data_IF_687543098824
#
_entry.id   IF_687543098824
#
_cell.length_a   1.000
_cell.length_b   1.000
_cell.length_c   1.000
_cell.angle_alpha   90.00
_cell.angle_beta   90.00
_cell.angle_gamma   90.00
#
_symmetry.space_group_name_H-M   'P 1'
#
loop_
_entity.id
_entity.type
_entity.pdbx_description
1 polymer ?
#
# COMPACT_ATOMS: atom_id res chain seq x y z
N UNK A 1 -43.03 -43.96 52.84
CA UNK A 1 -42.10 -42.69 53.44
C UNK A 1 -40.81 -42.44 52.42
N UNK A 2 -41.62 -41.08 51.74
CA UNK A 2 -40.63 -40.88 50.63
C UNK A 2 -40.21 -38.79 50.89
N UNK A 3 -38.97 -39.26 51.06
CA UNK A 3 -37.80 -38.48 51.42
C UNK A 3 -37.90 -37.56 49.58
N UNK A 4 -38.20 -36.75 49.07
CA UNK A 4 -38.37 -36.37 48.17
C UNK A 4 -37.32 -34.42 48.74
N UNK A 5 -35.89 -35.09 48.75
CA UNK A 5 -34.92 -34.23 49.06
C UNK A 5 -35.08 -33.14 47.79
N UNK A 6 -35.56 -32.10 47.72
CA UNK A 6 -35.30 -30.99 47.01
C UNK A 6 -34.20 -30.42 46.47
N UNK A 7 -33.25 -30.91 45.37
CA UNK A 7 -31.98 -30.54 45.04
C UNK A 7 -32.57 -29.16 44.58
N UNK A 8 -32.13 -28.06 44.72
CA UNK A 8 -32.05 -26.51 44.23
C UNK A 8 -30.95 -26.82 42.96
N UNK A 9 -31.84 -26.41 41.62
CA UNK A 9 -30.82 -27.01 40.58
C UNK A 9 -29.75 -25.47 40.57
N UNK A 10 -28.63 -25.49 40.68
CA UNK A 10 -27.55 -24.47 40.63
C UNK A 10 -27.71 -24.23 38.75
N UNK A 11 -27.67 -22.80 38.59
CA UNK A 11 -28.06 -22.71 37.27
C UNK A 11 -26.61 -21.55 36.67
N UNK A 12 -25.75 -21.99 35.46
CA UNK A 12 -25.01 -21.12 35.16
C UNK A 12 -25.17 -19.59 35.02
N UNK A 13 -25.17 -18.88 35.00
CA UNK A 13 -25.31 -17.36 34.88
C UNK A 13 -24.62 -16.02 34.89
N UNK A 14 -24.30 -14.86 34.04
CA UNK A 14 -23.53 -14.06 34.09
C UNK A 14 -24.36 -13.10 35.40
N UNK A 15 -23.12 -12.78 36.93
CA UNK A 15 -23.24 -12.47 37.32
C UNK A 15 -23.76 -10.59 37.04
N UNK A 16 -24.65 -10.27 37.52
CA UNK A 16 -25.04 -8.53 37.11
C UNK A 16 -24.16 -7.45 37.57
N UNK A 17 -23.32 -7.65 38.88
CA UNK A 17 -22.30 -6.77 39.32
C UNK A 17 -20.81 -6.60 38.03
N UNK A 18 -19.98 -7.96 38.13
CA UNK A 18 -19.30 -8.09 37.15
C UNK A 18 -19.05 -9.07 36.13
N UNK A 19 -20.39 -8.71 35.46
CA UNK A 19 -20.21 -9.68 34.22
C UNK A 19 -19.34 -10.94 34.15
N UNK A 20 -19.10 -11.75 34.79
CA UNK A 20 -18.12 -13.16 34.83
C UNK A 20 -19.29 -14.17 35.19
N UNK A 21 -19.68 -14.98 34.68
CA UNK A 21 -20.05 -16.34 34.86
C UNK A 21 -19.93 -17.15 36.20
N UNK A 22 -21.00 -17.48 37.24
CA UNK A 22 -20.97 -18.44 38.07
C UNK A 22 -22.05 -18.74 37.93
N UNK A 23 -21.94 -20.14 39.15
CA UNK A 23 -23.17 -21.17 39.16
C UNK A 23 -23.94 -20.51 40.21
N UNK A 24 -25.35 -19.76 40.41
CA UNK A 24 -26.31 -19.73 41.18
C UNK A 24 -27.41 -20.12 41.68
N UNK A 25 -27.46 -19.92 42.95
CA UNK A 25 -28.95 -21.03 43.83
C UNK A 25 -29.52 -20.00 43.93
N UNK A 26 -30.94 -20.47 43.01
CA UNK A 26 -32.03 -20.01 43.35
C UNK A 26 -32.00 -18.15 42.69
N UNK A 27 -32.42 -17.34 43.03
CA UNK A 27 -32.88 -15.87 42.29
C UNK A 27 -31.66 -15.16 42.47
N UNK A 28 -30.41 -15.77 43.00
CA UNK A 28 -29.22 -14.70 42.90
C UNK A 28 -29.01 -14.35 41.79
N UNK A 29 -28.77 -13.18 41.48
CA UNK A 29 -28.45 -12.43 40.45
C UNK A 29 -26.75 -11.98 40.79
N UNK A 30 -26.19 -11.56 41.44
CA UNK A 30 -24.69 -11.15 41.61
C UNK A 30 -23.74 -12.08 42.46
N UNK A 31 -22.54 -12.52 42.43
CA UNK A 31 -21.34 -13.06 42.99
C UNK A 31 -21.36 -12.79 44.70
N UNK A 32 -20.82 -13.43 45.02
CA UNK A 32 -20.26 -12.97 46.78
C UNK A 32 -19.59 -11.71 46.37
N UNK A 33 -18.53 -12.09 45.41
CA UNK A 33 -17.37 -10.66 45.91
C UNK A 33 -18.54 -9.37 45.66
N UNK A 34 -19.39 -10.01 44.39
CA UNK A 34 -20.42 -7.97 44.02
C UNK A 34 -20.86 -7.85 44.93
N UNK A 35 -21.69 -8.46 45.97
CA UNK A 35 -22.23 -8.69 47.41
C UNK A 35 -21.26 -8.15 48.19
N UNK A 36 -20.71 -8.47 48.38
CA UNK A 36 -19.84 -8.01 49.67
C UNK A 36 -19.27 -7.27 49.55
N UNK A 37 -18.24 -6.18 48.16
CA UNK A 37 -18.41 -5.37 47.89
C UNK A 37 -19.58 -3.80 47.87
N UNK A 38 -20.66 -4.72 47.44
CA UNK A 38 -21.74 -4.12 47.77
C UNK A 38 -22.40 -3.78 49.43
N UNK A 39 -21.98 -4.45 50.19
CA UNK A 39 -22.35 -4.31 51.61
C UNK A 39 -21.13 -2.99 52.04
N UNK A 40 -20.01 -3.46 51.45
CA UNK A 40 -18.69 -2.55 52.09
C UNK A 40 -19.08 -0.91 51.95
N UNK A 41 -19.70 -1.05 50.45
CA UNK A 41 -19.78 0.65 49.98
C UNK A 41 -21.16 1.05 51.09
N UNK A 42 -21.49 0.29 51.73
CA UNK A 42 -23.16 0.78 52.05
C UNK A 42 -22.96 0.55 53.89
N UNK A 43 -21.72 0.62 54.40
CA UNK A 43 -20.86 0.30 55.59
C UNK A 43 -20.43 1.68 56.08
N UNK A 44 -19.52 2.08 54.76
CA UNK A 44 -18.70 3.27 54.62
C UNK A 44 -19.54 4.39 54.81
N UNK A 45 -20.99 4.28 54.10
CA UNK A 45 -21.54 5.34 53.92
C UNK A 45 -22.59 6.03 55.42
N UNK A 46 -22.13 5.85 56.61
CA UNK A 46 -22.44 6.64 57.52
C UNK A 46 -21.78 7.27 57.88
N UNK A 47 -21.35 8.12 57.03
CA UNK A 47 -20.49 9.71 57.11
C UNK A 47 -21.93 10.73 56.85
N UNK A 48 -21.70 11.83 58.29
CA UNK A 48 -22.43 12.35 58.60
C UNK A 48 -23.21 13.33 57.08
N UNK A 49 -25.05 13.29 57.23
CA UNK A 49 -25.86 13.88 55.85
C UNK A 49 -25.52 15.22 56.18
N UNK A 50 -25.38 15.88 55.50
CA UNK A 50 -24.98 17.27 55.72
C UNK A 50 -25.81 17.44 54.40
N UNK A 51 -27.06 18.94 54.33
CA UNK A 51 -28.00 19.50 53.42
C UNK A 51 -27.20 20.07 52.08
N UNK A 52 -27.25 19.49 51.01
CA UNK A 52 -26.93 20.91 50.21
C UNK A 52 -27.04 21.98 49.95
N UNK A 53 -26.39 22.90 49.77
CA UNK A 53 -26.06 24.44 50.48
C UNK A 53 -26.86 25.18 49.39
N UNK A 54 -27.49 24.92 47.97
CA UNK A 54 -28.78 25.56 47.26
C UNK A 54 -30.07 25.62 47.99
N UNK A 55 -30.21 26.22 48.17
CA UNK A 55 -31.97 26.91 48.07
C UNK A 55 -32.80 25.78 47.38
N UNK A 56 -33.67 25.25 48.66
CA UNK A 56 -34.93 24.72 48.06
C UNK A 56 -34.02 22.78 47.40
N UNK A 57 -32.70 22.45 47.65
CA UNK A 57 -32.49 21.35 47.34
C UNK A 57 -32.21 20.10 48.37
N UNK A 58 -33.32 18.87 48.36
CA UNK A 58 -32.85 18.02 49.50
C UNK A 58 -31.75 17.12 49.62
N UNK A 59 -31.39 17.13 48.20
CA UNK A 59 -30.55 16.16 48.10
C UNK A 59 -28.97 16.47 49.03
N UNK A 60 -28.25 15.49 49.35
CA UNK A 60 -27.25 15.15 50.59
C UNK A 60 -26.01 15.98 49.76
N UNK A 61 -24.89 16.13 50.70
CA UNK A 61 -23.48 16.65 49.87
C UNK A 61 -22.16 16.30 50.85
N UNK A 62 -21.01 15.80 50.19
CA UNK A 62 -19.77 15.48 51.04
C UNK A 62 -19.40 16.76 52.10
N UNK A 63 -18.92 16.50 53.12
CA UNK A 63 -17.91 17.69 54.17
C UNK A 63 -17.25 18.46 53.23
N UNK A 64 -16.81 17.80 52.16
CA UNK A 64 -15.43 18.57 51.18
C UNK A 64 -16.27 19.30 50.13
N UNK A 65 -17.31 19.37 50.21
CA UNK A 65 -18.21 20.22 49.15
C UNK A 65 -19.24 20.89 49.49
N UNK A 66 -19.22 22.17 49.24
CA UNK A 66 -20.50 23.42 49.33
C UNK A 66 -21.98 22.54 48.51
N UNK A 67 -22.39 21.46 47.82
CA UNK A 67 -23.22 21.64 47.17
C UNK A 67 -23.41 20.00 46.69
N UNK A 68 -24.21 19.17 46.17
CA UNK A 68 -24.65 17.78 46.04
C UNK A 68 -23.97 17.79 44.74
N UNK A 69 -23.62 16.42 44.51
CA UNK A 69 -23.17 16.17 43.16
C UNK A 69 -23.78 16.54 42.02
N UNK A 70 -24.97 16.65 41.91
CA UNK A 70 -26.12 17.28 40.65
C UNK A 70 -25.66 18.58 40.31
N UNK A 71 -25.97 19.56 41.60
CA UNK A 71 -25.42 20.99 41.60
C UNK A 71 -24.21 21.51 41.22
N UNK A 72 -22.75 20.32 41.55
CA UNK A 72 -21.51 20.70 41.01
C UNK A 72 -21.79 20.48 39.44
N UNK A 73 -22.39 19.57 39.11
CA UNK A 73 -22.50 19.46 37.19
C UNK A 73 -22.93 20.60 37.13
N UNK A 74 -23.80 21.17 37.39
CA UNK A 74 -24.55 22.50 37.16
C UNK A 74 -23.37 23.68 37.31
N UNK A 75 -23.18 23.87 38.41
CA UNK A 75 -22.04 24.82 38.65
C UNK A 75 -20.94 24.80 37.46
N UNK A 76 -20.28 23.86 36.76
CA UNK A 76 -19.35 23.24 35.82
C UNK A 76 -19.67 23.41 34.68
N UNK A 77 -20.44 22.81 34.50
CA UNK A 77 -21.45 23.74 33.31
C UNK A 77 -21.58 24.91 32.41
N UNK A 78 -22.44 25.72 34.18
CA UNK A 78 -22.21 27.42 34.07
C UNK A 78 -21.40 28.03 33.81
N UNK A 79 -20.09 27.66 34.57
CA UNK A 79 -18.70 27.68 33.97
C UNK A 79 -18.22 27.79 32.99
N UNK A 80 -17.97 26.55 31.90
CA UNK A 80 -17.72 26.17 30.81
C UNK A 80 -18.40 27.02 29.52
N UNK A 81 -19.52 26.98 29.94
CA UNK A 81 -20.10 28.20 28.95
C UNK A 81 -19.67 29.58 28.91
N UNK A 82 -19.88 29.81 30.05
CA UNK A 82 -19.07 31.28 30.31
C UNK A 82 -17.61 31.39 29.77
N UNK A 83 -17.27 30.66 29.98
CA UNK A 83 -15.81 30.62 29.10
C UNK A 83 -15.79 30.40 27.75
N UNK A 84 -16.69 30.35 26.72
CA UNK A 84 -17.01 30.04 25.37
C UNK A 84 -16.51 28.61 24.94
N UNK A 85 -16.11 27.87 26.23
CA UNK A 85 -15.52 26.20 26.01
C UNK A 85 -16.92 25.19 25.86
N UNK A 86 -16.62 24.01 25.13
CA UNK A 86 -17.12 23.03 25.15
C UNK A 86 -17.33 22.37 26.07
N UNK A 87 -17.98 21.51 26.76
CA UNK A 87 -17.98 20.13 27.84
C UNK A 87 -17.77 19.07 26.95
N UNK A 88 -16.60 18.14 27.51
CA UNK A 88 -16.23 16.57 27.26
C UNK A 88 -17.91 15.86 27.45
N UNK A 89 -18.75 15.11 26.26
CA UNK A 89 -19.50 14.51 26.47
C UNK A 89 -19.64 13.02 27.74
N UNK A 90 -18.53 13.22 28.50
CA UNK A 90 -18.35 12.19 29.62
C UNK A 90 -18.54 13.14 30.73
N UNK A 91 -18.88 14.43 30.88
CA UNK A 91 -19.17 15.66 32.14
C UNK A 91 -20.41 14.91 33.24
N UNK A 92 -20.77 14.05 32.67
CA UNK A 92 -21.94 13.64 33.21
C UNK A 92 -21.12 12.48 33.97
N UNK A 93 -20.31 11.70 33.92
CA UNK A 93 -19.68 10.46 34.29
C UNK A 93 -18.66 11.12 35.39
N UNK A 94 -18.50 12.14 35.69
CA UNK A 94 -17.67 12.63 36.56
C UNK A 94 -16.48 12.95 35.28
N UNK A 95 -16.50 13.18 34.10
CA UNK A 95 -15.09 14.21 33.34
C UNK A 95 -14.95 15.46 33.79
N UNK A 96 -14.11 16.43 33.89
CA UNK A 96 -14.19 18.17 34.22
C UNK A 96 -12.86 18.51 33.38
N UNK A 97 -13.13 17.95 31.90
CA UNK A 97 -12.45 18.38 30.65
C UNK A 97 -13.08 19.57 30.45
N UNK A 98 -13.06 20.41 30.06
CA UNK A 98 -12.82 22.11 28.84
C UNK A 98 -12.19 21.84 27.66
N UNK A 99 -13.05 21.85 26.48
CA UNK A 99 -12.66 22.08 25.34
C UNK A 99 -12.97 22.81 24.72
N UNK A 100 -11.98 23.40 24.09
CA UNK A 100 -11.75 24.23 23.13
C UNK A 100 -13.02 24.73 22.24
N UNK A 101 -13.69 25.62 21.66
CA UNK A 101 -14.81 26.11 20.66
C UNK A 101 -14.98 25.22 19.50
N UNK A 102 -13.59 25.24 18.89
CA UNK A 102 -13.00 24.90 18.24
C UNK A 102 -12.67 23.38 17.87
N UNK A 103 -12.45 22.77 18.80
CA UNK A 103 -12.15 21.08 18.89
C UNK A 103 -12.82 20.17 18.47
N UNK A 104 -12.70 19.18 17.62
CA UNK A 104 -13.25 18.98 16.26
C UNK A 104 -13.94 17.29 17.48
N UNK A 105 -13.35 16.88 18.60
CA UNK A 105 -14.24 15.45 19.23
C UNK A 105 -15.12 16.40 19.91
N UNK A 106 -15.88 15.37 20.37
CA UNK A 106 -17.07 15.47 21.65
C UNK A 106 -16.53 14.92 23.21
N UNK A 107 -15.38 14.46 23.08
CA UNK A 107 -14.87 13.95 24.14
C UNK A 107 -13.07 14.30 24.12
N UNK A 108 -12.60 14.66 25.36
CA UNK A 108 -11.18 14.91 25.90
C UNK A 108 -10.26 13.79 25.31
N UNK A 109 -9.03 13.97 24.97
CA UNK A 109 -7.89 13.04 24.86
C UNK A 109 -7.84 11.91 25.90
N UNK A 110 -8.03 12.26 26.87
CA UNK A 110 -8.06 11.54 28.39
C UNK A 110 -9.16 10.13 28.06
N UNK A 111 -10.47 10.71 28.13
CA UNK A 111 -11.46 9.80 27.23
C UNK A 111 -11.59 8.95 26.67
N UNK A 112 -11.30 9.63 25.97
CA UNK A 112 -10.80 8.29 24.12
C UNK A 112 -9.66 7.66 24.84
N UNK A 113 -8.87 7.46 25.43
CA UNK A 113 -7.54 6.82 25.69
C UNK A 113 -8.08 5.47 26.80
N UNK A 114 -8.48 6.22 27.59
CA UNK A 114 -9.67 5.03 28.90
C UNK A 114 -10.04 4.26 27.80
N UNK A 115 -11.10 4.67 26.77
CA UNK A 115 -12.10 3.94 26.20
C UNK A 115 -10.64 2.98 25.11
N UNK A 116 -10.12 3.55 24.50
CA UNK A 116 -9.10 2.66 23.77
C UNK A 116 -8.87 1.47 24.65
N UNK A 117 -7.85 1.55 26.09
CA UNK A 117 -7.61 0.85 26.91
C UNK A 117 -8.61 -0.22 27.35
N UNK A 118 -9.94 0.34 27.80
CA UNK A 118 -10.86 -0.80 27.62
C UNK A 118 -10.79 -1.52 26.50
N UNK A 119 -11.16 -1.10 25.30
CA UNK A 119 -10.81 -1.86 24.13
C UNK A 119 -10.34 -2.54 23.77
N UNK A 120 -9.08 -2.02 24.51
CA UNK A 120 -8.12 -2.71 24.18
C UNK A 120 -7.80 -4.10 25.07
N UNK A 121 -8.17 -3.79 26.13
CA UNK A 121 -8.48 -5.20 27.42
C UNK A 121 -9.67 -6.09 27.19
N UNK A 122 -10.68 -5.45 26.49
CA UNK A 122 -11.86 -6.65 26.26
C UNK A 122 -11.64 -7.40 24.97
N UNK A 123 -10.47 -7.12 23.90
CA UNK A 123 -9.85 -7.54 22.77
C UNK A 123 -9.17 -8.51 23.07
N UNK A 124 -8.07 -8.53 24.52
CA UNK A 124 -7.07 -9.54 24.82
C UNK A 124 -7.47 -10.57 25.24
N UNK A 125 -8.78 -10.41 26.16
CA UNK A 125 -9.90 -11.27 26.32
C UNK A 125 -10.65 -12.60 26.18
N UNK A 126 -10.77 -11.84 24.57
CA UNK A 126 -11.74 -12.96 23.60
C UNK A 126 -10.76 -14.53 23.56
N UNK A 127 -11.11 -15.11 23.95
CA UNK A 127 -11.04 -16.61 23.82
C UNK A 127 -11.18 -16.82 21.95
N UNK A 128 -9.54 -17.74 22.02
CA UNK A 128 -9.69 -18.88 20.62
C UNK A 128 -10.79 -19.79 20.86
N UNK A 129 -11.03 -20.30 22.40
CA UNK A 129 -11.40 -21.50 22.39
C UNK A 129 -12.53 -21.75 21.86
N UNK A 130 -13.07 -23.16 20.93
CA UNK A 130 -14.41 -23.36 20.55
C UNK A 130 -14.96 -24.09 21.62
N UNK A 131 -16.28 -23.89 22.60
CA UNK A 131 -17.14 -24.23 23.64
C UNK A 131 -18.74 -24.71 23.06
N UNK A 132 -18.99 -25.89 23.40
CA UNK A 132 -19.98 -26.48 22.84
C UNK A 132 -19.90 -26.25 20.79
N UNK A 133 -19.17 -26.36 20.38
CA UNK A 133 -19.65 -25.38 18.60
C UNK A 133 -19.33 -24.45 18.79
N UNK A 134 -19.36 -23.50 19.65
CA UNK A 134 -19.00 -22.28 19.20
C UNK A 134 -18.22 -21.28 19.85
N UNK A 135 -17.84 -20.41 18.96
CA UNK A 135 -16.92 -19.45 18.93
C UNK A 135 -16.75 -17.97 19.61
N UNK A 136 -16.06 -17.01 20.39
CA UNK A 136 -16.55 -16.20 20.64
C UNK A 136 -16.40 -15.18 19.18
N UNK A 137 -17.24 -14.47 19.56
CA UNK A 137 -16.85 -13.14 18.91
C UNK A 137 -15.72 -11.78 19.05
N UNK A 138 -15.05 -11.44 18.31
CA UNK A 138 -13.81 -10.93 18.40
C UNK A 138 -14.54 -9.01 18.84
N UNK A 139 -16.24 -9.08 18.29
CA UNK A 139 -16.44 -7.05 18.33
C UNK A 139 -17.56 -7.73 19.36
N UNK A 140 -18.78 -8.12 19.47
CA UNK A 140 -19.97 -8.60 20.35
C UNK A 140 -19.32 -9.06 21.58
N UNK A 141 -18.40 -9.72 22.25
CA UNK A 141 -17.79 -11.10 22.57
C UNK A 141 -18.92 -12.19 23.01
N UNK A 142 -20.07 -12.42 22.15
CA UNK A 142 -21.06 -13.33 22.26
C UNK A 142 -20.02 -14.08 21.84
N UNK A 143 -20.46 -15.91 22.99
CA UNK A 143 -20.39 -16.90 21.60
C UNK A 143 -21.69 -17.56 20.71
N UNK A 144 -20.76 -17.78 19.19
CA UNK A 144 -21.66 -17.89 18.20
C UNK A 144 -21.72 -19.10 17.70
N UNK A 145 -22.18 -19.42 16.59
CA UNK A 145 -22.06 -21.10 15.99
C UNK A 145 -20.92 -20.66 14.99
N UNK A 146 -19.98 -21.60 14.62
CA UNK A 146 -18.68 -21.87 14.11
C UNK A 146 -19.13 -21.61 12.42
N UNK A 147 -20.70 -21.53 12.00
CA UNK A 147 -20.69 -21.26 10.56
C UNK A 147 -20.98 -19.54 10.58
N UNK A 148 -21.67 -18.55 11.79
CA UNK A 148 -21.53 -17.60 11.52
C UNK A 148 -20.10 -17.17 11.40
N UNK A 149 -18.92 -17.79 11.25
CA UNK A 149 -17.84 -16.84 11.18
C UNK A 149 -17.08 -17.61 9.81
N UNK A 150 -17.85 -17.94 9.12
CA UNK A 150 -17.56 -18.38 7.94
C UNK A 150 -17.93 -17.15 6.75
N UNK A 151 -16.47 -16.38 6.48
CA UNK A 151 -16.48 -15.09 5.26
C UNK A 151 -16.76 -15.70 3.64
N UNK A 152 -17.49 -14.40 2.88
CA UNK A 152 -17.87 -14.54 1.85
C UNK A 152 -17.06 -15.49 0.77
N UNK A 153 -15.60 -15.74 1.18
CA UNK A 153 -14.66 -16.50 0.24
C UNK A 153 -14.61 -17.64 0.95
N UNK A 154 -15.23 -18.58 1.88
CA UNK A 154 -15.31 -19.37 2.48
C UNK A 154 -13.72 -19.27 3.60
N UNK A 155 -13.08 -18.24 3.75
CA UNK A 155 -12.59 -18.23 4.70
C UNK A 155 -13.27 -18.12 6.46
N UNK A 156 -12.36 -18.53 7.56
CA UNK A 156 -12.69 -18.27 8.09
C UNK A 156 -12.47 -16.79 8.98
N UNK A 157 -13.38 -16.17 10.01
CA UNK A 157 -13.30 -15.06 10.16
C UNK A 157 -12.96 -14.85 11.77
N UNK A 158 -12.98 -13.58 12.23
CA UNK A 158 -12.77 -13.46 13.99
C UNK A 158 -14.16 -13.15 14.36
N UNK A 159 -14.86 -12.30 13.43
CA UNK A 159 -16.46 -11.84 13.81
C UNK A 159 -17.65 -12.72 13.28
N UNK A 160 -18.27 -12.50 14.02
CA UNK A 160 -19.68 -13.03 13.52
C UNK A 160 -19.96 -12.59 12.25
N UNK A 161 -21.25 -13.19 11.88
CA UNK A 161 -21.83 -12.91 10.50
C UNK A 161 -22.76 -11.74 11.06
N UNK A 162 -23.61 -11.30 12.02
CA UNK A 162 -24.14 -10.30 12.43
C UNK A 162 -23.35 -8.88 12.34
N UNK A 163 -22.29 -9.16 13.03
CA UNK A 163 -21.09 -7.87 12.80
C UNK A 163 -20.49 -7.55 12.07
N UNK A 164 -20.42 -8.42 11.17
CA UNK A 164 -20.30 -8.04 9.54
C UNK A 164 -21.03 -7.42 9.18
N UNK A 165 -22.77 -7.67 9.43
CA UNK A 165 -23.45 -7.23 8.42
C UNK A 165 -23.87 -5.67 9.29
N UNK A 166 -23.87 -5.65 10.66
CA UNK A 166 -23.51 -4.19 10.94
C UNK A 166 -22.88 -3.42 10.22
N UNK A 167 -21.40 -3.96 10.63
CA UNK A 167 -19.85 -2.77 9.83
C UNK A 167 -20.21 -2.65 8.33
N UNK A 168 -20.79 -3.86 7.46
CA UNK A 168 -21.51 -3.28 6.11
C UNK A 168 -22.63 -1.83 5.84
N UNK A 169 -23.80 -2.17 6.98
CA UNK A 169 -24.61 -1.13 6.91
C UNK A 169 -23.94 0.05 6.90
N UNK A 170 -23.29 -0.22 8.06
CA UNK A 170 -22.53 1.21 8.48
C UNK A 170 -22.05 1.70 7.69
N UNK A 171 -21.05 1.07 6.94
CA UNK A 171 -19.84 1.79 5.77
C UNK A 171 -20.95 2.03 4.60
N UNK A 172 -21.92 1.31 3.99
CA UNK A 172 -23.25 2.27 3.14
C UNK A 172 -23.81 3.33 3.39
N UNK A 173 -23.82 3.58 5.20
CA UNK A 173 -24.74 4.99 5.40
C UNK A 173 -23.15 6.05 4.94
N UNK A 174 -21.88 5.66 4.79
CA UNK A 174 -20.66 6.47 5.22
C UNK A 174 -20.91 7.48 3.68
N UNK A 175 -20.55 8.48 3.61
CA UNK A 175 -20.55 9.32 2.55
C UNK A 175 -18.80 8.97 2.12
N UNK A 176 -19.14 8.32 1.17
CA UNK A 176 -18.09 7.81 0.42
C UNK A 176 -16.90 9.11 0.14
N UNK A 177 -17.38 10.08 -0.56
CA UNK A 177 -16.37 11.47 -0.63
C UNK A 177 -15.34 11.79 0.87
N UNK A 178 -15.91 11.94 1.73
CA UNK A 178 -15.60 12.11 3.34
C UNK A 178 -14.82 11.38 3.51
N UNK A 179 -14.90 9.85 3.38
CA UNK A 179 -13.84 8.77 3.68
C UNK A 179 -12.87 8.48 2.85
N UNK A 180 -12.97 8.86 1.90
CA UNK A 180 -11.87 9.18 0.49
C UNK A 180 -10.75 10.21 1.11
N UNK A 181 -11.53 11.23 1.20
CA UNK A 181 -10.56 12.62 1.53
C UNK A 181 -9.68 12.33 2.81
N UNK A 182 -10.20 11.52 3.79
CA UNK A 182 -9.96 11.02 5.06
C UNK A 182 -8.53 10.45 4.72
N UNK A 183 -8.61 9.14 4.12
CA UNK A 183 -7.92 8.31 3.49
C UNK A 183 -6.75 8.90 2.91
N UNK A 184 -6.68 10.02 1.85
CA UNK A 184 -6.14 10.39 1.27
C UNK A 184 -5.18 11.52 2.22
N UNK A 185 -5.85 11.96 3.17
CA UNK A 185 -4.97 12.69 4.06
C UNK A 185 -3.98 12.17 5.18
N UNK A 186 -4.67 10.72 5.92
CA UNK A 186 -4.56 9.78 6.61
C UNK A 186 -3.19 9.41 6.18
N UNK A 187 -3.07 9.01 4.71
CA UNK A 187 -2.29 8.27 3.63
C UNK A 187 -0.49 8.74 3.81
N UNK A 188 -0.82 10.28 3.90
CA UNK A 188 0.56 11.29 3.41
C UNK A 188 0.98 11.43 4.92
N UNK A 189 0.63 10.81 6.56
CA UNK A 189 1.43 11.32 7.67
C UNK A 189 2.40 10.75 7.34
N UNK A 190 3.79 11.21 8.20
CA UNK A 190 5.03 10.84 8.05
C UNK A 190 5.23 9.55 8.65
N UNK A 191 4.30 9.57 10.03
CA UNK A 191 4.67 8.32 10.87
C UNK A 191 3.73 6.79 9.66
N UNK A 192 2.61 7.09 9.24
CA UNK A 192 1.98 5.79 8.03
C UNK A 192 3.08 5.54 6.93
N UNK A 193 4.20 6.30 6.63
CA UNK A 193 4.65 6.74 5.44
C UNK A 193 5.76 5.64 6.02
N UNK A 194 6.15 5.89 7.09
CA UNK A 194 7.97 5.11 7.67
C UNK A 194 7.39 3.56 7.70
N UNK A 195 5.90 3.44 8.28
CA UNK A 195 5.11 1.59 8.43
C UNK A 195 5.55 1.24 6.94
N UNK A 196 4.69 2.11 6.07
CA UNK A 196 4.62 1.52 5.03
C UNK A 196 6.30 1.59 3.92
N UNK A 197 6.96 2.19 4.27
CA UNK A 197 7.98 1.77 3.85
C UNK A 197 8.90 0.96 4.64
N UNK A 198 8.75 0.87 5.68
CA UNK A 198 9.50 -0.52 6.44
C UNK A 198 8.91 -1.69 5.92
N UNK A 199 7.44 -1.95 5.80
CA UNK A 199 6.52 -3.00 5.23
C UNK A 199 7.25 -3.34 3.69
N UNK A 200 7.57 -2.62 3.09
CA UNK A 200 7.93 -2.65 1.40
C UNK A 200 9.32 -2.82 1.20
N UNK A 201 10.00 -2.56 2.36
CA UNK A 201 11.77 -2.97 2.99
C UNK A 201 11.52 -4.49 3.10
N UNK A 202 11.02 -4.79 3.98
CA UNK A 202 10.39 -6.52 4.29
C UNK A 202 10.27 -7.31 3.19
N UNK A 203 9.01 -6.68 2.35
CA UNK A 203 8.34 -7.87 1.41
C UNK A 203 8.71 -7.11 0.28
N UNK A 204 9.80 -7.55 -0.60
CA UNK A 204 10.20 -6.57 -1.79
C UNK A 204 9.89 -7.34 -2.65
N UNK A 205 9.10 -9.02 -2.81
CA UNK A 205 8.74 -9.73 -3.81
C UNK A 205 7.36 -9.66 -3.91
N UNK A 206 6.67 -9.26 -2.32
CA UNK A 206 4.68 -8.99 -2.63
C UNK A 206 4.81 -7.65 -3.20
N UNK A 207 5.64 -6.54 -2.93
CA UNK A 207 5.35 -5.17 -3.54
C UNK A 207 5.59 -5.10 -5.40
N UNK A 208 6.64 -5.83 -5.47
CA UNK A 208 7.03 -6.30 -7.15
C UNK A 208 6.08 -7.13 -7.60
N UNK A 209 5.53 -7.93 -7.33
CA UNK A 209 3.83 -8.62 -8.06
C UNK A 209 2.90 -7.68 -7.75
N UNK A 210 2.48 -6.90 -6.68
CA UNK A 210 1.38 -6.21 -6.54
C UNK A 210 1.47 -5.00 -7.53
N UNK A 211 2.86 -4.57 -7.76
CA UNK A 211 2.98 -3.59 -9.41
C UNK A 211 3.02 -4.08 -10.32
N UNK A 212 3.54 -5.31 -10.51
CA UNK A 212 3.12 -6.31 -12.04
C UNK A 212 1.89 -6.76 -12.14
N UNK A 213 1.01 -6.79 -11.29
CA UNK A 213 -0.58 -7.06 -11.27
C UNK A 213 -1.23 -5.97 -11.73
N UNK A 214 -0.71 -4.64 -11.01
CA UNK A 214 -1.48 -3.40 -11.58
C UNK A 214 -1.18 -2.83 -12.70
N UNK A 215 0.43 -3.16 -12.73
CA UNK A 215 -0.15 -2.78 -14.88
C UNK A 215 -0.13 -3.37 -15.56
N UNK A 216 -0.78 -4.99 -15.15
CA UNK A 216 -1.35 -6.22 -16.06
C UNK A 216 -2.57 -5.42 -16.57
N UNK A 217 -3.74 -4.34 -15.19
CA UNK A 217 -4.85 -4.35 -15.89
C UNK A 217 -5.13 -2.70 -16.82
N UNK A 218 -3.55 -2.52 -17.73
CA UNK A 218 -3.46 -2.09 -19.00
C UNK A 218 -3.55 -2.60 -20.28
N UNK A 219 -3.51 -3.61 -19.99
CA UNK A 219 -3.49 -5.27 -20.84
C UNK A 219 -5.51 -5.73 -21.24
N UNK A 220 -5.76 -5.67 -22.23
CA UNK A 220 -6.81 -6.28 -22.61
C UNK A 220 -6.66 -7.74 -21.98
N UNK A 221 -7.62 -8.42 -21.81
CA UNK A 221 -8.00 -10.12 -21.38
C UNK A 221 -7.03 -10.75 -20.34
N UNK A 222 -6.10 -9.71 -20.07
CA UNK A 222 -4.90 -10.48 -18.99
C UNK A 222 -5.11 -10.86 -18.01
N UNK A 223 -4.91 -11.93 -17.53
CA UNK A 223 -4.78 -12.57 -15.65
C UNK A 223 -3.97 -11.65 -15.25
N UNK A 224 -3.91 -11.80 -13.79
CA UNK A 224 -3.18 -11.63 -12.38
C UNK A 224 -2.42 -12.54 -12.62
N UNK A 225 -1.00 -12.61 -12.93
CA UNK A 225 0.22 -13.79 -12.24
C UNK A 225 -0.17 -14.07 -10.36
N UNK A 226 -0.33 -15.41 -10.19
CA UNK A 226 -0.13 -15.83 -9.08
C UNK A 226 1.11 -15.85 -8.39
N UNK A 227 0.98 -16.15 -7.27
CA UNK A 227 2.99 -15.48 -6.21
C UNK A 227 3.45 -17.27 -6.75
N UNK A 228 2.96 -18.06 -7.37
CA UNK A 228 3.54 -19.24 -7.51
C UNK A 228 3.88 -18.86 -8.89
N UNK A 229 3.74 -18.78 -9.84
CA UNK A 229 3.99 -18.12 -11.45
C UNK A 229 5.11 -16.79 -10.93
N UNK A 230 5.13 -15.80 -10.43
CA UNK A 230 5.79 -14.67 -9.99
C UNK A 230 7.12 -15.33 -9.62
N UNK A 231 7.04 -16.43 -8.73
CA UNK A 231 8.19 -16.95 -8.17
C UNK A 231 8.71 -17.46 -8.98
N UNK A 232 8.43 -18.66 -9.75
CA UNK A 232 9.13 -19.55 -10.66
C UNK A 232 9.40 -18.27 -12.12
N UNK A 233 8.67 -17.43 -12.22
CA UNK A 233 9.68 -16.60 -13.14
C UNK A 233 11.33 -15.67 -12.40
N UNK A 234 10.76 -15.06 -11.44
CA UNK A 234 11.40 -14.32 -10.83
C UNK A 234 13.05 -14.77 -9.88
N UNK A 235 12.91 -15.78 -9.71
CA UNK A 235 14.21 -16.85 -8.85
C UNK A 235 15.22 -17.47 -10.13
N UNK A 236 14.44 -17.62 -11.27
CA UNK A 236 15.68 -17.23 -12.44
C UNK A 236 16.70 -16.54 -13.23
N UNK A 237 17.70 -16.85 -13.10
CA UNK A 237 18.56 -15.95 -13.83
C UNK A 237 18.00 -15.00 -14.75
N UNK A 238 18.70 -13.85 -14.98
CA UNK A 238 17.80 -12.86 -16.19
C UNK A 238 18.29 -13.41 -17.77
N UNK A 239 17.12 -13.27 -17.98
CA UNK A 239 16.80 -13.76 -19.54
C UNK A 239 17.70 -13.50 -20.77
N UNK A 240 18.46 -12.29 -20.31
CA UNK A 240 19.42 -10.92 -21.33
C UNK A 240 20.23 -11.44 -20.78
N UNK A 241 21.19 -11.40 -19.94
CA UNK A 241 22.79 -11.40 -19.46
C UNK A 241 22.83 -12.42 -18.40
N UNK A 242 21.50 -13.46 -18.08
CA UNK A 242 22.27 -14.29 -17.09
C UNK A 242 22.29 -14.38 -15.85
N UNK A 243 22.83 -13.06 -14.92
CA UNK A 243 22.79 -12.41 -13.97
C UNK A 243 21.80 -12.91 -13.02
N UNK A 244 21.80 -13.14 -11.69
CA UNK A 244 21.11 -13.23 -10.72
C UNK A 244 20.74 -11.65 -10.16
N UNK A 245 20.06 -11.27 -9.32
CA UNK A 245 20.02 -9.66 -8.57
C UNK A 245 20.48 -10.02 -6.80
N UNK A 246 21.51 -9.69 -6.44
CA UNK A 246 22.02 -10.08 -4.89
C UNK A 246 20.20 -9.62 -3.74
N UNK A 247 19.77 -8.87 -4.09
CA UNK A 247 18.10 -9.66 -3.69
C UNK A 247 17.60 -10.93 -3.74
N UNK A 248 18.14 -12.16 -4.48
CA UNK A 248 17.74 -13.42 -4.45
C UNK A 248 16.59 -13.54 -5.75
N UNK A 249 16.29 -12.52 -6.25
CA UNK A 249 15.26 -12.68 -7.18
C UNK A 249 15.43 -11.49 -8.43
N UNK A 250 14.94 -11.44 -9.75
CA UNK A 250 14.92 -10.37 -10.35
C UNK A 250 13.63 -9.95 -10.87
N UNK A 251 13.73 -9.11 -11.32
CA UNK A 251 12.45 -8.50 -12.41
C UNK A 251 11.58 -9.59 -13.10
N UNK A 252 10.77 -8.63 -13.51
CA UNK A 252 10.21 -9.20 -15.11
C UNK A 252 9.94 -8.39 -16.09
N UNK A 253 10.67 -8.86 -16.96
CA UNK A 253 10.22 -8.59 -18.10
C UNK A 253 8.94 -9.09 -19.02
N UNK A 254 8.48 -8.17 -20.26
CA UNK A 254 7.56 -8.82 -21.03
C UNK A 254 8.59 -9.01 -22.63
N UNK A 255 8.36 -10.22 -23.25
CA UNK A 255 8.95 -10.23 -24.50
C UNK A 255 8.12 -9.91 -25.61
N UNK A 256 7.22 -9.77 -25.62
CA UNK A 256 6.22 -8.91 -26.58
C UNK A 256 5.58 -7.65 -26.00
N UNK A 257 6.15 -6.46 -25.57
CA UNK A 257 5.62 -5.36 -25.13
C UNK A 257 4.31 -4.65 -25.34
N UNK A 258 3.04 -5.30 -26.14
CA UNK A 258 1.89 -5.14 -26.73
C UNK A 258 1.09 -6.04 -26.05
N UNK A 259 1.66 -7.21 -25.44
CA UNK A 259 1.11 -7.84 -24.09
C UNK A 259 1.04 -7.37 -23.19
N UNK A 260 -0.21 -7.92 -22.54
CA UNK A 260 0.47 -8.14 -20.37
C UNK A 260 1.41 -9.29 -20.09
N UNK A 261 1.05 -8.80 -19.07
CA UNK A 261 2.08 -10.01 -17.96
C UNK A 261 1.50 -11.29 -18.02
N UNK A 262 1.24 -11.84 -19.63
CA UNK A 262 1.10 -13.59 -19.30
C UNK A 262 2.10 -14.28 -19.31
N UNK A 263 1.87 -15.55 -18.20
CA UNK A 263 3.32 -16.25 -18.05
C UNK A 263 3.97 -16.64 -19.54
N UNK A 264 3.71 -17.13 -20.19
CA UNK A 264 4.38 -17.29 -21.95
C UNK A 264 4.46 -16.34 -22.18
N UNK A 265 4.75 -15.01 -21.75
CA UNK A 265 5.17 -13.55 -22.33
C UNK A 265 6.27 -13.29 -21.54
N UNK A 266 6.27 -13.78 -20.21
CA UNK A 266 6.90 -13.15 -18.95
C UNK A 266 8.44 -13.74 -18.67
N UNK A 267 9.51 -13.05 -18.77
CA UNK A 267 10.87 -13.69 -18.10
C UNK A 267 11.66 -12.82 -17.37
N UNK A 268 12.54 -13.77 -16.64
CA UNK A 268 13.33 -13.10 -15.82
C UNK A 268 14.24 -12.37 -16.00
N UNK A 269 14.24 -10.73 -15.63
CA UNK A 269 15.07 -9.64 -15.93
C UNK A 269 15.50 -9.01 -14.85
N UNK A 270 16.97 -8.88 -14.91
CA UNK A 270 16.97 -8.02 -14.10
C UNK A 270 16.99 -6.28 -14.18
N UNK A 271 17.03 -5.48 -13.29
CA UNK A 271 16.97 -4.33 -13.40
C UNK A 271 17.57 -3.46 -14.43
N UNK A 272 18.54 -3.84 -15.01
CA UNK A 272 19.61 -3.34 -15.85
C UNK A 272 18.92 -3.27 -17.00
N UNK A 273 18.65 -4.54 -17.56
CA UNK A 273 17.97 -5.07 -18.51
C UNK A 273 16.70 -4.80 -19.38
N UNK A 274 16.21 -4.96 -17.78
CA UNK A 274 14.33 -4.01 -18.51
C UNK A 274 14.85 -2.85 -18.86
N UNK A 275 15.28 -1.63 -17.84
CA UNK A 275 15.41 -0.37 -17.99
C UNK A 275 16.62 -0.74 -19.94
N UNK A 276 16.94 -1.16 -20.15
CA UNK A 276 18.26 -1.07 -21.40
C UNK A 276 17.27 -1.25 -22.33
N UNK A 277 16.45 -2.35 -22.47
CA UNK A 277 15.47 -2.74 -23.24
C UNK A 277 14.11 -1.50 -23.32
N UNK A 278 13.41 -1.59 -22.33
CA UNK A 278 12.30 -0.13 -22.24
C UNK A 278 11.33 -1.08 -22.37
N UNK A 279 10.48 -0.39 -23.53
CA UNK A 279 9.34 -0.93 -24.84
C UNK A 279 9.26 -1.54 -25.84
N UNK A 280 10.79 -1.82 -26.02
CA UNK A 280 11.03 -2.36 -27.50
C UNK A 280 10.62 -3.96 -26.97
N UNK A 281 10.42 -4.24 -28.13
CA UNK A 281 10.39 -6.18 -28.48
C UNK A 281 11.38 -6.64 -28.24
N UNK A 282 11.89 -7.89 -27.67
CA UNK A 282 13.33 -8.85 -27.47
C UNK A 282 13.64 -8.52 -28.67
N UNK A 283 13.28 -9.03 -30.04
CA UNK A 283 13.92 -9.41 -30.61
C UNK A 283 15.04 -7.97 -31.21
N UNK A 284 14.28 -6.78 -31.01
CA UNK A 284 14.84 -5.49 -31.24
C UNK A 284 15.89 -5.42 -30.66
N UNK A 285 15.53 -5.47 -28.96
CA UNK A 285 16.69 -5.27 -28.42
C UNK A 285 17.95 -6.09 -28.08
N UNK A 286 17.72 -7.39 -28.73
CA UNK A 286 18.88 -8.64 -28.90
C UNK A 286 19.63 -7.39 -30.25
N UNK A 287 19.07 -7.03 -31.27
CA UNK A 287 19.46 -6.73 -32.69
C UNK A 287 19.66 -5.29 -32.24
N UNK A 288 19.56 -4.96 -31.50
CA UNK A 288 20.26 -3.32 -30.61
C UNK A 288 21.84 -3.74 -30.21
N UNK A 289 21.68 -4.85 -29.32
CA UNK A 289 22.85 -5.63 -28.51
C UNK A 289 24.25 -5.81 -29.32
N UNK A 290 23.61 -6.43 -30.76
CA UNK A 290 24.46 -7.05 -31.62
C UNK A 290 25.13 -5.95 -32.47
N UNK A 291 23.92 -5.18 -33.07
CA UNK A 291 24.80 -4.14 -33.49
C UNK A 291 25.83 -3.12 -32.99
N UNK A 292 25.60 -2.80 -32.11
CA UNK A 292 26.31 -1.78 -31.02
C UNK A 292 27.87 -2.42 -30.71
N UNK A 293 27.49 -4.11 -30.45
CA UNK A 293 29.02 -4.66 -30.43
C UNK A 293 29.78 -4.52 -31.86
N UNK A 294 29.27 -5.26 -32.76
CA UNK A 294 29.87 -4.92 -34.29
C UNK A 294 30.15 -3.91 -35.00
N UNK A 295 29.08 -3.01 -34.68
CA UNK A 295 30.18 -1.18 -34.57
C UNK A 295 31.23 -0.99 -34.19
N UNK A 296 31.50 -1.19 -32.99
CA UNK A 296 32.59 -0.75 -31.99
C UNK A 296 33.49 -2.50 -32.00
N UNK A 297 33.60 -2.87 -33.24
CA UNK A 297 33.97 -3.80 -33.21
C UNK A 297 34.73 -5.33 -32.12
N UNK A 298 33.78 -5.27 -31.24
CA UNK A 298 33.75 -6.43 -30.14
C UNK A 298 33.28 -7.34 -30.57
N UNK A 299 32.42 -7.78 -32.10
CA UNK A 299 32.18 -8.71 -32.52
C UNK A 299 32.60 -9.06 -33.68
N UNK A 300 33.37 -10.17 -34.31
CA UNK A 300 33.96 -10.35 -35.31
C UNK A 300 32.98 -10.84 -36.48
N UNK A 301 31.90 -11.90 -36.41
CA UNK A 301 31.32 -12.21 -37.26
C UNK A 301 29.88 -11.41 -37.06
N UNK A 302 29.74 -10.68 -36.41
CA UNK A 302 28.33 -9.93 -35.76
C UNK A 302 27.32 -8.99 -36.84
N UNK A 303 26.35 -9.40 -36.97
CA UNK A 303 25.04 -8.55 -38.09
C UNK A 303 24.90 -7.29 -37.25
N UNK A 304 25.00 -5.92 -38.75
CA UNK A 304 24.57 -4.51 -38.14
C UNK A 304 22.95 -4.73 -38.46
N UNK A 305 22.20 -3.69 -37.41
CA UNK A 305 20.91 -3.66 -37.69
C UNK A 305 20.39 -2.25 -37.91
N UNK A 306 20.50 -1.54 -38.83
CA UNK A 306 20.42 -0.43 -38.74
C UNK A 306 18.81 0.09 -38.66
N UNK A 307 18.00 -0.71 -38.94
CA UNK A 307 16.36 -0.41 -38.81
C UNK A 307 15.84 -0.87 -37.53
N UNK A 308 16.93 -1.53 -36.55
CA UNK A 308 16.42 -1.80 -34.77
C UNK A 308 16.49 0.04 -34.27
N UNK A 309 16.58 0.77 -35.20
CA UNK A 309 16.74 2.15 -34.24
C UNK A 309 16.25 3.46 -35.13
N UNK A 310 15.32 3.49 -34.52
CA UNK A 310 13.84 4.04 -35.51
C UNK A 310 14.24 5.57 -35.47
N UNK A 311 14.15 6.77 -36.33
CA UNK A 311 14.44 7.92 -36.57
C UNK A 311 13.53 8.68 -35.51
N UNK A 312 14.30 9.93 -34.66
CA UNK A 312 13.92 10.51 -33.88
C UNK A 312 14.56 12.09 -33.96
N UNK A 313 13.60 13.17 -34.02
CA UNK A 313 14.47 14.58 -33.62
C UNK A 313 15.08 14.50 -32.29
N UNK A 314 16.25 15.06 -32.66
CA UNK A 314 17.20 15.72 -31.12
C UNK A 314 16.28 16.71 -30.41
N UNK A 315 16.74 16.78 -29.39
CA UNK A 315 16.62 18.14 -28.35
C UNK A 315 17.59 19.12 -29.42
N UNK A 316 16.90 20.60 -29.01
CA UNK A 316 17.83 21.32 -29.31
C UNK A 316 18.69 21.92 -28.11
N UNK A 317 19.56 22.88 -28.63
CA UNK A 317 20.95 23.57 -27.54
C UNK A 317 20.06 24.52 -26.48
N UNK A 318 18.94 24.63 -26.41
CA UNK A 318 18.54 25.61 -25.76
C UNK A 318 17.95 24.69 -24.63
N UNK A 319 17.68 23.33 -24.72
CA UNK A 319 16.94 22.79 -24.16
C UNK A 319 17.59 21.56 -23.04
N UNK A 320 18.73 21.99 -23.67
CA UNK A 320 20.31 20.89 -23.21
C UNK A 320 20.78 21.96 -22.42
N UNK A 321 20.89 23.06 -22.38
CA UNK A 321 21.58 24.27 -21.99
C UNK A 321 20.32 24.54 -19.96
N UNK A 322 18.93 24.63 -20.74
CA UNK A 322 17.70 24.44 -19.82
C UNK A 322 18.13 23.20 -18.17
N UNK A 323 17.90 21.91 -19.26
CA UNK A 323 18.10 21.00 -18.38
C UNK A 323 19.17 20.54 -17.62
N UNK A 324 20.69 20.92 -17.96
CA UNK A 324 21.48 21.25 -17.31
C UNK A 324 21.58 21.53 -16.13
N UNK A 325 21.24 23.17 -16.10
CA UNK A 325 20.95 23.92 -15.25
C UNK A 325 20.40 23.67 -14.20
N UNK A 326 18.74 23.07 -14.60
CA UNK A 326 17.79 22.49 -13.74
C UNK A 326 18.18 21.35 -12.98
N UNK A 327 19.81 20.12 -13.40
CA UNK A 327 20.11 19.43 -12.72
C UNK A 327 21.88 19.73 -12.07
N UNK A 328 21.49 21.07 -12.11
CA UNK A 328 23.10 21.87 -11.62
C UNK A 328 24.32 20.89 -12.11
N UNK A 329 24.24 21.02 -13.86
CA UNK A 329 24.97 20.23 -14.38
C UNK A 329 26.13 22.14 -15.48
N UNK A 330 27.18 21.49 -15.05
CA UNK A 330 27.96 22.49 -15.59
C UNK A 330 27.62 22.08 -17.08
N UNK A 331 27.75 23.76 -18.26
CA UNK A 331 27.70 23.57 -19.35
C UNK A 331 28.35 24.62 -20.27
N UNK A 332 29.34 23.81 -20.65
CA UNK A 332 30.53 24.87 -21.34
C UNK A 332 30.22 24.75 -22.83
N UNK A 333 29.47 24.23 -23.54
CA UNK A 333 29.31 23.76 -24.93
C UNK A 333 28.68 24.80 -24.96
N UNK A 334 29.54 25.38 -26.32
CA UNK A 334 28.93 26.79 -27.14
C UNK A 334 28.07 25.98 -28.10
N UNK A 335 27.14 26.91 -28.56
CA UNK A 335 25.81 26.31 -29.39
C UNK A 335 26.55 26.02 -30.97
N UNK A 336 27.80 26.46 -31.72
CA UNK A 336 28.87 26.27 -32.46
C UNK A 336 29.20 25.12 -32.50
N UNK A 337 29.31 24.14 -31.00
CA UNK A 337 30.58 22.70 -31.05
C UNK A 337 28.99 21.72 -30.57
N UNK A 338 28.13 22.20 -30.10
CA UNK A 338 26.99 21.68 -30.56
C UNK A 338 26.12 21.11 -31.45
N UNK A 339 26.12 22.22 -32.25
CA UNK A 339 25.41 21.64 -33.87
C UNK A 339 26.75 21.00 -34.14
N UNK A 340 27.95 21.25 -34.02
CA UNK A 340 29.18 20.29 -34.83
C UNK A 340 29.05 18.80 -34.29
N UNK A 341 28.80 18.53 -33.31
CA UNK A 341 28.50 17.41 -32.56
C UNK A 341 27.10 16.36 -33.30
N UNK A 342 26.02 16.96 -32.95
CA UNK A 342 24.90 16.40 -33.24
C UNK A 342 24.75 15.92 -34.60
N UNK A 343 25.44 16.50 -35.34
CA UNK A 343 26.20 15.71 -37.20
C UNK A 343 26.94 15.01 -36.87
N UNK A 344 27.64 15.19 -36.35
CA UNK A 344 28.20 13.47 -36.03
C UNK A 344 27.81 11.98 -35.99
N UNK A 345 28.20 10.95 -36.56
CA UNK A 345 27.45 9.49 -36.28
C UNK A 345 27.51 9.30 -34.69
N UNK A 346 26.50 8.61 -34.06
CA UNK A 346 26.31 8.41 -32.89
C UNK A 346 27.51 7.11 -32.37
N UNK A 347 28.17 7.48 -31.25
CA UNK A 347 29.15 7.01 -30.73
C UNK A 347 29.20 5.85 -30.42
N UNK A 348 28.18 5.62 -30.01
CA UNK A 348 27.58 4.02 -29.82
C UNK A 348 26.73 3.18 -30.83
N UNK A 349 26.12 3.54 -31.61
CA UNK A 349 25.89 2.52 -32.73
C UNK A 349 25.77 3.00 -34.35
N UNK A 350 26.81 4.38 -34.73
CA UNK A 350 26.81 4.63 -35.55
C UNK A 350 26.26 5.07 -36.46
N UNK A 351 24.96 5.41 -35.94
CA UNK A 351 23.60 6.34 -36.76
C UNK A 351 24.05 8.09 -36.70
N UNK A 352 23.50 7.85 -38.09
CA UNK A 352 24.14 9.14 -39.09
C UNK A 352 22.69 10.44 -38.28
N UNK A 353 23.27 11.41 -38.67
CA UNK A 353 22.26 12.68 -38.95
C UNK A 353 21.15 12.91 -40.45
N UNK A 354 20.58 12.47 -40.46
CA UNK A 354 20.13 13.09 -41.74
C UNK A 354 18.23 13.84 -41.56
N UNK A 355 17.24 14.38 -42.89
CA UNK A 355 16.22 14.53 -42.51
C UNK A 355 15.46 14.34 -42.16
N UNK A 356 14.83 13.22 -41.63
CA UNK A 356 14.35 12.02 -40.77
C UNK A 356 15.14 11.94 -39.16
N UNK A 357 15.91 12.37 -39.08
CA UNK A 357 16.81 11.82 -37.83
C UNK A 357 17.70 12.73 -37.11
N UNK A 358 17.85 13.34 -36.14
CA UNK A 358 19.23 14.05 -35.48
C UNK A 358 19.24 13.48 -34.12
N UNK A 359 20.67 13.49 -34.10
CA UNK A 359 21.60 12.87 -32.81
C UNK A 359 21.38 13.78 -32.43
N UNK A 360 21.58 13.44 -30.02
CA UNK A 360 21.23 15.05 -29.35
C UNK A 360 23.26 14.54 -29.09
N UNK A 361 23.50 15.15 -28.02
CA UNK A 361 24.40 14.88 -27.29
C UNK A 361 24.54 13.98 -25.95
N UNK A 362 25.40 13.04 -25.71
CA UNK A 362 25.68 12.49 -24.48
C UNK A 362 26.86 12.75 -23.42
N UNK A 363 26.98 12.73 -22.34
CA UNK A 363 27.91 12.67 -21.51
C UNK A 363 28.93 11.54 -21.82
N UNK A 364 30.34 11.24 -21.59
CA UNK A 364 30.69 10.62 -21.61
C UNK A 364 31.46 9.61 -20.44
N UNK A 365 31.75 10.94 -19.44
CA UNK A 365 31.66 10.55 -17.97
C UNK A 365 30.82 11.42 -17.24
N UNK A 366 29.64 10.68 -16.86
CA UNK A 366 28.33 11.46 -16.62
C UNK A 366 28.14 12.40 -14.66
N UNK A 367 29.98 12.19 -14.47
CA UNK A 367 29.98 12.73 -13.08
C UNK A 367 30.69 14.16 -13.38
N UNK A 368 30.56 14.21 -14.82
CA UNK A 368 31.22 15.88 -15.57
C UNK A 368 30.21 16.38 -16.52
N UNK A 369 30.01 17.56 -16.39
CA UNK A 369 29.39 18.33 -16.86
C UNK A 369 29.70 18.41 -18.67
N UNK A 370 28.50 19.19 -19.58
CA UNK A 370 28.82 19.10 -20.76
C UNK A 370 30.09 20.10 -21.15
N UNK A 371 30.61 19.41 -21.32
CA UNK A 371 32.32 20.42 -21.94
C UNK A 371 32.13 19.76 -23.09
N UNK A 372 32.80 20.23 -24.13
CA UNK A 372 33.05 19.57 -25.67
C UNK A 372 34.26 18.35 -25.46
N UNK A 373 35.03 18.33 -24.62
CA UNK A 373 35.77 16.82 -23.85
C UNK A 373 35.03 15.82 -23.41
N UNK A 374 33.73 15.83 -22.83
CA UNK A 374 33.43 14.61 -22.33
C UNK A 374 31.91 14.44 -23.40
N UNK A 375 31.82 15.71 -24.29
CA UNK A 375 30.34 15.45 -24.84
C UNK A 375 30.39 14.88 -26.43
N UNK A 376 29.81 13.77 -26.50
CA UNK A 376 29.45 12.85 -27.98
C UNK A 376 28.28 12.86 -28.03
N UNK A 377 28.65 13.10 -29.67
CA UNK A 377 27.36 12.52 -30.78
C UNK A 377 26.47 11.57 -30.62
N UNK A 378 25.63 11.22 -29.99
CA UNK A 378 24.72 10.06 -29.41
C UNK A 378 22.80 10.21 -29.84
N UNK A 379 22.45 9.47 -30.62
CA UNK A 379 20.94 8.79 -30.53
C UNK A 379 20.70 8.41 -29.52
N UNK A 380 19.27 9.06 -29.77
CA UNK A 380 18.66 9.13 -28.68
C UNK A 380 18.01 7.74 -27.70
N UNK A 381 18.01 6.73 -28.50
CA UNK A 381 18.03 5.16 -28.31
C UNK A 381 18.95 4.48 -27.68
N UNK A 382 19.98 5.13 -28.27
CA UNK A 382 21.41 4.66 -27.48
C UNK A 382 21.49 5.65 -26.57
N UNK A 383 21.26 6.69 -25.72
CA UNK A 383 21.22 7.12 -24.77
C UNK A 383 20.30 7.23 -23.49
N UNK A 384 19.31 6.06 -24.11
CA UNK A 384 18.53 6.00 -23.18
C UNK A 384 18.58 4.64 -22.66
N UNK A 385 19.15 3.70 -23.73
CA UNK A 385 19.85 2.32 -22.81
C UNK A 385 21.29 2.78 -22.32
N UNK A 386 22.13 3.50 -23.23
CA UNK A 386 23.22 3.70 -21.28
C UNK A 386 23.29 4.48 -20.26
N UNK A 387 22.03 5.37 -20.35
CA UNK A 387 21.40 6.14 -19.09
C UNK A 387 22.90 6.96 -18.71
N UNK A 388 22.76 6.34 -17.46
CA UNK A 388 24.03 7.10 -16.50
C UNK A 388 25.21 5.62 -15.88
N UNK A 389 25.28 5.07 -17.15
CA UNK A 389 26.05 3.83 -17.31
C UNK A 389 27.55 4.38 -17.90
N UNK A 390 28.43 4.38 -16.84
CA UNK A 390 30.03 4.29 -17.50
C UNK A 390 29.73 3.18 -18.83
N UNK A 391 30.47 3.99 -19.93
CA UNK A 391 30.79 3.77 -21.82
C UNK A 391 31.56 1.67 -21.16
N UNK A 392 32.36 1.94 -20.65
CA UNK A 392 32.75 0.81 -20.51
C UNK A 392 32.40 -0.68 -19.49
N UNK A 393 31.27 -0.27 -18.33
CA UNK A 393 30.41 -0.98 -18.16
C UNK A 393 29.33 -1.31 -19.01
N UNK A 394 29.00 -0.41 -19.41
CA UNK A 394 27.65 -0.16 -20.41
C UNK A 394 28.32 -1.34 -21.70
N UNK A 395 29.27 -1.24 -21.75
CA UNK A 395 30.01 -2.19 -23.36
C UNK A 395 29.69 -3.83 -22.88
N UNK A 396 30.34 -3.88 -21.65
CA UNK A 396 30.90 -5.42 -21.01
C UNK A 396 29.14 -5.65 -20.60
N UNK A 397 28.10 -5.13 -20.65
CA UNK A 397 26.61 -5.80 -20.06
C UNK A 397 26.52 -5.90 -21.59
N UNK A 398 26.54 -5.39 -22.68
CA UNK A 398 25.92 -5.46 -23.97
C UNK A 398 26.45 -6.64 -24.52
N UNK A 399 27.97 -7.04 -23.81
CA UNK A 399 28.49 -8.75 -24.68
C UNK A 399 28.14 -10.20 -23.61
N UNK A 400 27.85 -9.48 -22.23
CA UNK A 400 27.30 -10.25 -21.49
C UNK A 400 25.77 -10.90 -22.14
N UNK A 401 24.99 -9.71 -22.66
CA UNK A 401 23.87 -10.11 -23.07
C UNK A 401 23.79 -10.79 -24.40
N UNK A 402 24.83 -10.42 -25.21
CA UNK A 402 25.08 -11.31 -26.32
C UNK A 402 25.40 -12.31 -26.16
N UNK A 403 26.56 -12.83 -25.54
CA UNK A 403 26.87 -14.28 -25.18
C UNK A 403 25.54 -14.63 -24.49
N UNK A 404 24.89 -14.36 -23.47
CA UNK A 404 23.57 -15.25 -23.10
C UNK A 404 22.86 -15.61 -23.58
N UNK A 405 22.28 -14.62 -24.44
CA UNK A 405 21.00 -14.78 -25.50
C UNK A 405 21.22 -14.26 -27.02
N UNK A 406 22.23 -13.64 -27.44
CA UNK A 406 22.83 -13.40 -28.73
C UNK A 406 22.24 -14.82 -29.83
N UNK A 407 22.51 -15.56 -29.48
CA UNK A 407 22.16 -17.09 -29.96
C UNK A 407 20.94 -17.70 -30.12
N UNK A 408 20.34 -17.53 -29.03
CA UNK A 408 19.46 -17.77 -28.38
C UNK A 408 17.98 -17.73 -29.52
N UNK A 409 17.67 -18.87 -30.38
CA UNK A 409 16.30 -18.78 -30.79
C UNK A 409 15.30 -18.06 -29.90
N UNK A 410 14.44 -16.85 -30.48
CA UNK A 410 13.45 -16.24 -29.71
C UNK A 410 12.24 -16.32 -30.21
N UNK A 411 10.95 -16.04 -29.46
CA UNK A 411 9.92 -16.00 -29.96
C UNK A 411 10.03 -14.81 -30.12
N UNK A 412 9.40 -14.34 -31.84
CA UNK A 412 8.96 -13.43 -32.57
C UNK A 412 7.61 -12.88 -31.77
N UNK A 413 7.80 -11.63 -31.38
CA UNK A 413 6.68 -11.27 -30.89
C UNK A 413 5.70 -10.08 -32.06
N UNK A 414 4.79 -10.66 -31.66
CA UNK A 414 3.06 -9.84 -32.45
C UNK A 414 3.82 -8.45 -33.05
N UNK A 415 4.23 -7.51 -32.78
CA UNK A 415 4.50 -6.55 -33.62
C UNK A 415 5.97 -6.10 -33.36
N UNK A 416 6.79 -6.07 -34.17
CA UNK A 416 8.08 -5.18 -33.89
C UNK A 416 8.11 -4.04 -33.28
N UNK A 417 8.53 -3.89 -32.07
CA UNK A 417 7.94 -2.17 -31.41
C UNK A 417 9.85 -1.53 -31.68
N UNK A 418 10.04 -0.72 -32.56
CA UNK A 418 11.28 0.22 -32.60
C UNK A 418 11.02 1.31 -31.82
N UNK A 419 10.07 1.89 -31.91
CA UNK A 419 9.46 2.78 -30.82
C UNK A 419 9.03 2.71 -29.59
N UNK A 420 8.91 3.33 -29.05
CA UNK A 420 8.08 3.80 -27.34
C UNK A 420 6.95 4.33 -27.69
N UNK A 421 6.99 5.45 -28.45
CA UNK A 421 5.91 5.64 -29.19
C UNK A 421 4.72 5.23 -29.67
N UNK A 422 4.80 4.27 -30.11
CA UNK A 422 3.92 3.87 -30.52
C UNK A 422 3.26 2.44 -29.45
N UNK A 423 4.16 2.31 -28.31
CA UNK A 423 3.62 1.68 -27.50
C UNK A 423 2.87 2.18 -26.65
N UNK A 424 2.70 3.33 -26.42
CA UNK A 424 1.34 4.05 -25.44
C UNK A 424 0.17 4.29 -26.38
N UNK A 425 0.28 3.57 -27.55
CA UNK A 425 -0.94 3.91 -28.35
C UNK A 425 -2.49 2.62 -27.95
N UNK A 426 -1.22 0.88 -27.47
CA UNK A 426 -2.10 0.32 -27.21
C UNK A 426 -2.84 0.14 -25.82
N UNK A 427 -2.02 0.92 -25.10
CA UNK A 427 -2.88 0.91 -23.80
C UNK A 427 -4.42 1.02 -23.70
N UNK A 428 -4.88 1.10 -22.88
CA UNK A 428 -6.21 1.08 -22.53
C UNK A 428 -6.37 2.18 -22.26
N UNK A 429 -7.57 3.18 -22.44
CA UNK A 429 -8.32 4.13 -21.92
C UNK A 429 -8.12 4.12 -20.29
N UNK A 430 -8.37 5.37 -19.24
CA UNK A 430 -8.74 4.85 -18.10
C UNK A 430 -10.07 4.56 -17.53
N UNK A 431 -11.11 4.37 -18.84
CA UNK A 431 -12.27 4.02 -18.72
C UNK A 431 -12.32 2.66 -18.81
N UNK A 432 -11.78 1.91 -20.37
CA UNK A 432 -11.50 0.61 -20.29
C UNK A 432 -11.31 0.08 -19.26
N UNK A 433 -9.77 0.45 -18.63
CA UNK A 433 -9.47 -0.30 -17.12
C UNK A 433 -10.03 -0.22 -16.10
N UNK A 434 -11.02 0.99 -16.09
CA UNK A 434 -12.14 1.08 -14.97
C UNK A 434 -13.17 -0.22 -15.23
N UNK A 435 -13.60 -0.88 -16.76
CA UNK A 435 -14.41 -1.66 -16.49
C UNK A 435 -13.90 -2.85 -17.12
N UNK A 436 -12.23 -2.92 -17.54
CA UNK A 436 -12.38 -4.34 -17.19
C UNK A 436 -11.85 -4.88 -15.54
N UNK A 437 -11.43 -3.62 -14.71
CA UNK A 437 -11.63 -4.52 -13.25
C UNK A 437 -13.17 -4.78 -12.43
N UNK A 438 -14.07 -4.09 -12.83
CA UNK A 438 -15.18 -4.64 -12.56
C UNK A 438 -15.90 -5.66 -13.00
N UNK A 439 -15.15 -6.01 -14.20
CA UNK A 439 -15.61 -7.23 -15.27
C UNK A 439 -15.10 -8.55 -14.15
N UNK A 440 -13.66 -8.04 -13.79
CA UNK A 440 -13.23 -9.25 -12.95
C UNK A 440 -13.26 -9.17 -11.69
N UNK A 441 -13.78 -8.53 -10.93
CA UNK A 441 -14.94 -8.70 -9.55
C UNK A 441 -16.17 -9.12 -10.11
N UNK A 442 -16.59 -9.16 -11.12
CA UNK A 442 -17.78 -10.16 -11.69
C UNK A 442 -17.57 -11.27 -11.70
N UNK A 443 -16.52 -11.84 -12.79
CA UNK A 443 -16.37 -13.09 -12.91
C UNK A 443 -15.70 -14.16 -11.47
N UNK A 444 -15.06 -13.35 -11.18
CA UNK A 444 -14.35 -14.19 -9.28
C UNK A 444 -15.57 -14.19 -8.69
N UNK A 445 -16.77 -13.79 -8.31
CA UNK A 445 -18.67 -14.20 -8.31
C UNK A 445 -19.07 -15.32 -8.84
N UNK A 446 -18.99 -15.01 -9.58
CA UNK A 446 -19.86 -16.31 -10.84
C UNK A 446 -19.24 -17.36 -10.72
N UNK A 447 -17.53 -17.39 -11.04
CA UNK A 447 -16.79 -18.71 -10.54
C UNK A 447 -16.88 -19.41 -9.15
N UNK A 448 -17.78 -19.01 -8.22
CA UNK A 448 -18.11 -19.53 -6.94
C UNK A 448 -20.00 -20.12 -6.59
N UNK A 449 -19.98 -20.18 -7.44
CA UNK A 449 -21.85 -20.57 -7.10
C UNK A 449 -21.77 -21.65 -8.57
N UNK A 450 -21.06 -22.32 -9.10
CA UNK A 450 -21.12 -24.06 -9.60
C UNK A 450 -19.91 -24.51 -9.17
#
# INVERSE_FOLDING_TARGET
MNDYTNTMLETLQLCRGCKKMYWFEGDIKTCDTCRDRGKATRSEASISVIPCGKEGCSNKRSTENAYCGLHQVCLFVDETSALGKKLCRNYVRGCRAQLDAEYECVRCLACLEKDRERDKAKRSVVSTEIVDGRKQCSVCCGFKPLEDYIGINNQETKTCSHCRDDFRKQNEKRDKEHVRELDRKNSKKPERVAVKNEWNKANPEKVALKEVNKRNRNYEGCVNLTKEQFDTITKQPCYYCGIMQEKGFNGIDRMDSIKGYEIENCVSCCTECNMMKGAVDNITFVRRVEHILTHNSLLTNGKRYPDAFSNQSGSYYSRYKTNAEQRKYVFELSEEQYYKLIKEECYICGKKTNENHTNGVDRFDNEQGYTFNNSNSCCGQCNIMKKEMDYSIFMKKLQKIYENCGKKEMKPPSICIVNMLNHNKNKLSSEKRKENSRLKLISTNISLEI
#
